data_IF_720442471985
#
_entry.id   IF_720442471985
#
_cell.length_a   1.000
_cell.length_b   1.000
_cell.length_c   1.000
_cell.angle_alpha   90.00
_cell.angle_beta   90.00
_cell.angle_gamma   90.00
#
_symmetry.space_group_name_H-M   'P 1'
#
loop_
_entity.id
_entity.type
_entity.pdbx_description
1 polymer ?
#
# COMPACT_ATOMS: atom_id res chain seq x y z
N UNK A 1 0.31 -32.25 -36.02
CA UNK A 1 0.00 -31.19 -36.01
C UNK A 1 -0.81 -30.80 -37.13
N UNK A 2 -2.11 -29.99 -36.33
CA UNK A 2 -3.60 -30.18 -37.01
C UNK A 2 -3.04 -29.03 -38.38
N UNK A 3 -4.12 -29.23 -39.65
CA UNK A 3 -3.85 -28.33 -40.69
C UNK A 3 -4.40 -26.78 -40.22
N UNK A 4 -4.03 -25.57 -40.15
CA UNK A 4 -4.61 -24.58 -40.38
C UNK A 4 -5.65 -24.36 -40.77
N UNK A 5 -6.78 -23.24 -40.07
CA UNK A 5 -7.67 -23.04 -40.25
C UNK A 5 -7.83 -22.24 -41.37
N UNK A 6 -8.68 -23.11 -42.47
CA UNK A 6 -9.61 -22.01 -43.47
C UNK A 6 -10.73 -22.33 -43.61
N UNK A 7 -11.30 -21.53 -44.79
CA UNK A 7 -12.26 -21.40 -45.11
C UNK A 7 -12.54 -21.58 -46.74
N UNK A 8 -13.60 -22.28 -46.99
CA UNK A 8 -13.88 -22.19 -48.77
C UNK A 8 -15.48 -21.90 -48.73
N UNK A 9 -15.31 -21.17 -49.93
CA UNK A 9 -16.78 -20.52 -50.30
C UNK A 9 -17.46 -21.16 -51.28
N UNK A 10 -18.88 -22.17 -51.35
CA UNK A 10 -19.64 -23.30 -51.47
C UNK A 10 -20.78 -22.84 -52.22
N UNK A 11 -21.36 -22.56 -52.89
CA UNK A 11 -22.38 -22.27 -53.80
C UNK A 11 -23.45 -23.58 -53.62
N UNK A 12 -24.73 -23.69 -52.49
CA UNK A 12 -25.76 -24.92 -52.42
C UNK A 12 -26.74 -24.40 -52.24
N UNK A 13 -27.24 -24.59 -53.58
CA UNK A 13 -28.87 -23.89 -54.38
C UNK A 13 -29.01 -22.79 -54.14
N UNK A 14 -28.03 -21.89 -54.56
CA UNK A 14 -28.09 -20.67 -55.08
C UNK A 14 -28.00 -19.66 -53.98
N UNK A 15 -27.57 -20.39 -52.55
CA UNK A 15 -27.05 -19.50 -51.23
C UNK A 15 -25.59 -19.83 -51.29
N UNK A 16 -24.87 -18.63 -51.03
CA UNK A 16 -23.42 -18.44 -50.49
C UNK A 16 -23.18 -19.65 -48.79
N UNK A 17 -22.33 -20.43 -48.80
CA UNK A 17 -22.47 -21.36 -47.80
C UNK A 17 -20.54 -21.18 -47.38
N UNK A 18 -20.09 -21.09 -46.73
CA UNK A 18 -18.79 -21.21 -46.28
C UNK A 18 -18.90 -22.20 -45.22
N UNK A 19 -18.08 -23.09 -45.93
CA UNK A 19 -17.12 -24.48 -45.12
C UNK A 19 -15.89 -24.06 -44.44
N UNK A 20 -15.94 -24.12 -43.56
CA UNK A 20 -14.67 -24.20 -42.45
C UNK A 20 -14.00 -25.11 -42.44
N UNK A 21 -12.61 -25.64 -42.33
CA UNK A 21 -11.90 -27.21 -42.32
C UNK A 21 -10.74 -26.59 -41.54
N UNK A 22 -9.75 -27.93 -40.73
CA UNK A 22 -8.54 -27.69 -40.27
C UNK A 22 -9.19 -27.09 -38.53
N UNK A 23 -8.34 -26.61 -37.92
CA UNK A 23 -8.69 -26.27 -36.66
C UNK A 23 -8.70 -24.75 -36.35
N UNK A 24 -9.58 -25.03 -35.86
CA UNK A 24 -10.24 -23.29 -35.30
C UNK A 24 -9.74 -22.92 -34.08
N UNK A 25 -8.27 -22.74 -33.82
CA UNK A 25 -7.47 -22.53 -32.67
C UNK A 25 -6.58 -21.61 -33.09
N UNK A 26 -6.33 -20.76 -31.79
CA UNK A 26 -5.88 -19.28 -32.05
C UNK A 26 -4.76 -19.56 -32.55
N UNK A 27 -3.70 -20.81 -32.51
CA UNK A 27 -2.45 -20.81 -33.11
C UNK A 27 -2.89 -21.26 -34.59
N UNK A 28 -4.07 -21.19 -35.05
CA UNK A 28 -4.13 -21.76 -36.45
C UNK A 28 -4.93 -20.99 -37.07
N UNK A 29 -5.31 -19.93 -36.26
CA UNK A 29 -6.38 -18.82 -37.39
C UNK A 29 -5.75 -17.93 -38.12
N UNK A 30 -3.95 -17.65 -38.10
CA UNK A 30 -3.46 -16.84 -38.89
C UNK A 30 -4.24 -15.63 -39.32
N UNK A 31 -4.63 -15.22 -40.38
CA UNK A 31 -5.36 -14.47 -41.01
C UNK A 31 -6.76 -13.96 -41.42
N UNK A 32 -7.50 -14.89 -40.90
CA UNK A 32 -8.60 -15.74 -41.23
C UNK A 32 -9.72 -15.02 -40.69
N UNK A 33 -9.52 -14.40 -39.53
CA UNK A 33 -10.93 -13.33 -38.97
C UNK A 33 -11.19 -12.25 -40.03
N UNK A 34 -9.77 -11.57 -40.50
CA UNK A 34 -9.76 -9.90 -41.50
C UNK A 34 -10.03 -10.60 -42.88
N UNK A 35 -9.67 -11.80 -43.72
CA UNK A 35 -10.03 -12.68 -44.79
C UNK A 35 -11.74 -12.76 -44.96
N UNK A 36 -12.46 -13.19 -43.43
CA UNK A 36 -13.90 -13.49 -43.50
C UNK A 36 -14.58 -12.22 -43.24
N UNK A 37 -14.07 -10.48 -42.59
CA UNK A 37 -14.59 -10.03 -42.45
C UNK A 37 -14.27 -8.37 -43.94
N UNK A 38 -13.39 -9.43 -44.75
CA UNK A 38 -13.42 -8.88 -46.49
C UNK A 38 -14.68 -9.34 -47.40
N UNK A 39 -15.38 -10.25 -46.82
CA UNK A 39 -16.31 -11.40 -47.88
C UNK A 39 -17.23 -10.52 -48.25
N UNK A 40 -17.51 -10.38 -49.29
CA UNK A 40 -18.52 -9.69 -50.35
C UNK A 40 -18.80 -10.39 -51.68
N UNK A 41 -20.20 -10.67 -51.60
CA UNK A 41 -21.28 -11.23 -50.96
C UNK A 41 -20.55 -12.40 -49.58
N UNK A 42 -21.90 -11.84 -48.00
CA UNK A 42 -21.68 -12.73 -46.76
C UNK A 42 -23.01 -13.51 -47.12
N UNK A 43 -22.11 -14.59 -46.37
CA UNK A 43 -22.34 -16.26 -46.38
C UNK A 43 -23.98 -15.87 -45.35
N UNK A 44 -24.56 -16.71 -46.34
CA UNK A 44 -26.01 -17.02 -45.35
C UNK A 44 -25.63 -18.14 -44.16
N UNK A 45 -24.85 -19.37 -44.61
CA UNK A 45 -24.96 -20.08 -43.90
C UNK A 45 -23.03 -20.51 -43.71
N UNK A 46 -22.86 -21.35 -41.95
CA UNK A 46 -21.64 -21.89 -42.24
C UNK A 46 -21.59 -23.04 -41.82
N UNK A 47 -20.48 -23.72 -42.66
CA UNK A 47 -20.74 -25.38 -42.44
C UNK A 47 -19.30 -25.57 -41.23
N UNK A 48 -19.55 -26.16 -40.31
CA UNK A 48 -18.33 -26.23 -39.37
C UNK A 48 -18.09 -27.79 -39.42
N UNK A 49 -18.77 -28.63 -40.30
CA UNK A 49 -18.80 -30.49 -40.29
C UNK A 49 -17.27 -30.46 -40.75
N UNK A 50 -16.29 -30.39 -41.02
CA UNK A 50 -14.64 -30.04 -41.76
C UNK A 50 -13.88 -29.67 -40.91
N UNK A 51 -14.55 -29.11 -39.37
CA UNK A 51 -13.21 -28.63 -38.77
C UNK A 51 -12.99 -29.68 -37.44
N UNK A 52 -11.51 -30.12 -37.53
CA UNK A 52 -10.38 -30.81 -36.54
C UNK A 52 -11.46 -30.82 -35.36
N UNK A 53 -11.07 -28.99 -34.61
CA UNK A 53 -11.26 -28.54 -33.52
C UNK A 53 -11.33 -27.15 -33.36
N UNK A 54 -11.92 -27.30 -32.33
CA UNK A 54 -12.51 -25.38 -32.20
C UNK A 54 -12.16 -24.88 -30.70
N UNK A 55 -11.81 -23.60 -30.42
CA UNK A 55 -11.36 -23.11 -29.20
C UNK A 55 -12.29 -22.07 -28.97
N UNK A 56 -12.14 -21.45 -27.72
CA UNK A 56 -12.84 -20.30 -27.54
C UNK A 56 -12.85 -18.89 -28.37
N UNK A 57 -11.57 -18.77 -28.80
CA UNK A 57 -11.06 -17.74 -30.46
C UNK A 57 -11.93 -18.15 -31.40
N UNK A 58 -11.65 -19.46 -32.11
CA UNK A 58 -12.78 -20.37 -33.32
C UNK A 58 -13.75 -19.53 -32.32
N UNK A 59 -14.64 -20.25 -32.03
CA UNK A 59 -15.67 -20.32 -31.54
C UNK A 59 -16.34 -18.37 -31.42
N UNK A 60 -15.80 -17.27 -30.73
CA UNK A 60 -16.10 -16.02 -30.51
C UNK A 60 -15.96 -15.67 -32.18
N UNK A 61 -15.44 -16.12 -33.26
CA UNK A 61 -15.25 -15.94 -34.37
C UNK A 61 -16.17 -16.37 -35.39
N UNK A 62 -16.74 -17.24 -35.14
CA UNK A 62 -18.32 -18.19 -35.98
C UNK A 62 -18.91 -17.65 -35.39
N UNK A 63 -19.10 -17.07 -34.05
CA UNK A 63 -20.44 -16.75 -33.23
C UNK A 63 -20.52 -15.05 -33.92
N UNK A 64 -19.41 -14.28 -34.12
CA UNK A 64 -19.16 -12.54 -34.28
C UNK A 64 -20.00 -12.41 -35.75
N UNK A 65 -19.07 -14.13 -36.58
CA UNK A 65 -19.77 -13.46 -37.80
C UNK A 65 -21.23 -13.88 -38.32
N UNK A 66 -21.48 -15.46 -37.66
CA UNK A 66 -23.06 -15.15 -37.47
C UNK A 66 -24.25 -14.50 -37.27
N UNK A 67 -23.54 -13.82 -36.28
CA UNK A 67 -24.47 -12.80 -35.62
C UNK A 67 -24.74 -11.44 -36.38
N UNK A 68 -23.82 -11.06 -36.97
CA UNK A 68 -23.43 -9.80 -37.56
C UNK A 68 -23.87 -9.97 -39.28
N UNK A 69 -24.49 -10.89 -39.74
CA UNK A 69 -24.52 -11.32 -40.82
C UNK A 69 -25.92 -12.28 -41.11
N UNK A 70 -26.45 -12.54 -39.41
CA UNK A 70 -27.62 -13.04 -39.28
C UNK A 70 -27.50 -14.69 -40.50
N UNK A 71 -26.03 -15.45 -40.18
CA UNK A 71 -25.94 -16.52 -40.60
C UNK A 71 -26.18 -17.61 -39.93
N UNK A 72 -26.68 -19.17 -40.80
CA UNK A 72 -26.90 -19.72 -40.21
C UNK A 72 -25.78 -20.88 -39.56
N UNK A 73 -25.70 -21.57 -38.19
CA UNK A 73 -24.47 -22.23 -38.22
C UNK A 73 -24.90 -23.86 -38.48
N UNK A 74 -24.37 -24.59 -39.24
CA UNK A 74 -24.70 -25.76 -39.61
C UNK A 74 -23.42 -26.79 -39.40
N UNK A 75 -23.57 -28.01 -39.21
CA UNK A 75 -22.49 -29.23 -38.96
C UNK A 75 -21.61 -29.47 -37.53
N UNK A 76 -22.05 -28.07 -36.98
CA UNK A 76 -20.75 -28.37 -35.45
C UNK A 76 -20.99 -29.72 -34.74
N UNK A 77 -20.48 -30.28 -34.02
CA UNK A 77 -20.40 -31.54 -33.09
C UNK A 77 -20.56 -30.60 -31.72
N UNK A 78 -21.44 -31.78 -30.80
CA UNK A 78 -21.40 -31.08 -29.67
C UNK A 78 -20.64 -30.46 -28.84
N UNK A 79 -19.20 -30.86 -28.94
CA UNK A 79 -18.48 -29.57 -28.19
C UNK A 79 -18.14 -28.30 -28.70
N UNK A 80 -18.34 -28.20 -30.34
CA UNK A 80 -18.42 -26.64 -30.97
C UNK A 80 -19.96 -26.17 -30.64
N UNK A 81 -20.64 -26.67 -30.68
CA UNK A 81 -22.05 -26.25 -30.43
C UNK A 81 -22.06 -26.03 -28.76
N UNK A 82 -21.94 -26.25 -27.54
CA UNK A 82 -21.81 -26.05 -26.47
C UNK A 82 -20.58 -24.85 -26.37
N UNK A 83 -19.51 -24.97 -27.09
CA UNK A 83 -18.63 -23.83 -27.10
C UNK A 83 -19.48 -22.12 -27.66
N UNK A 84 -19.83 -22.63 -28.75
CA UNK A 84 -20.45 -21.48 -29.26
C UNK A 84 -21.74 -20.70 -28.57
N UNK A 85 -22.04 -22.07 -27.97
CA UNK A 85 -23.73 -21.19 -27.10
C UNK A 85 -22.89 -20.48 -25.73
N UNK A 86 -21.64 -21.04 -25.15
CA UNK A 86 -21.22 -20.22 -23.94
C UNK A 86 -20.98 -18.82 -24.60
N UNK A 87 -20.03 -19.02 -25.98
CA UNK A 87 -19.62 -17.35 -25.88
C UNK A 87 -20.65 -16.45 -26.35
N UNK A 88 -21.83 -17.04 -27.01
CA UNK A 88 -22.90 -16.53 -27.31
C UNK A 88 -23.54 -15.68 -26.36
N UNK A 89 -23.71 -16.86 -24.91
CA UNK A 89 -23.91 -16.48 -23.71
C UNK A 89 -22.94 -15.05 -22.79
N UNK A 90 -21.85 -14.86 -22.95
CA UNK A 90 -20.85 -14.16 -22.83
C UNK A 90 -20.95 -13.09 -23.49
N UNK A 91 -21.25 -13.08 -24.91
CA UNK A 91 -21.30 -11.68 -25.92
C UNK A 91 -22.50 -10.93 -25.06
N UNK A 92 -22.00 -10.15 -24.08
CA UNK A 92 -23.18 -8.98 -23.64
C UNK A 92 -22.48 -7.53 -24.37
N UNK A 93 -23.60 -6.39 -24.68
CA UNK A 93 -22.84 -5.84 -25.24
C UNK A 93 -22.34 -4.89 -24.00
N UNK A 94 -20.68 -5.13 -24.27
CA UNK A 94 -19.87 -3.82 -23.50
C UNK A 94 -20.37 -2.32 -23.85
N UNK A 95 -20.95 -1.78 -23.32
CA UNK A 95 -21.65 -0.25 -23.58
C UNK A 95 -20.25 0.87 -22.77
N UNK A 96 -19.07 0.47 -23.77
CA UNK A 96 -18.19 1.15 -23.62
C UNK A 96 -18.71 2.70 -24.01
N UNK A 97 -20.05 3.47 -23.30
CA UNK A 97 -20.36 4.53 -23.72
C UNK A 97 -19.62 5.52 -22.86
N UNK A 98 -18.41 6.24 -23.37
CA UNK A 98 -17.84 7.31 -22.63
C UNK A 98 -18.20 8.34 -21.56
N UNK A 99 -18.28 8.60 -20.95
CA UNK A 99 -18.95 8.82 -19.34
C UNK A 99 -19.53 10.75 -20.00
N UNK A 100 -20.69 10.47 -20.90
CA UNK A 100 -20.74 12.04 -21.13
C UNK A 100 -21.33 13.06 -20.14
N UNK A 101 -20.59 12.07 -18.82
CA UNK A 101 -20.94 14.11 -17.53
C UNK A 101 -19.88 14.79 -18.07
N UNK A 102 -20.74 16.05 -17.50
CA UNK A 102 -20.24 17.71 -17.67
C UNK A 102 -19.24 17.59 -16.66
N UNK A 103 -17.99 18.18 -17.05
CA UNK A 103 -16.30 17.75 -16.12
C UNK A 103 -16.79 18.07 -14.63
N UNK A 104 -17.39 19.32 -14.70
CA UNK A 104 -17.64 19.52 -13.14
C UNK A 104 -19.04 18.53 -12.33
N UNK A 105 -19.44 17.45 -12.75
CA UNK A 105 -20.06 16.42 -12.26
C UNK A 105 -19.32 15.22 -12.05
N UNK A 106 -18.26 15.20 -13.28
CA UNK A 106 -17.56 14.12 -13.12
C UNK A 106 -16.10 14.40 -11.37
N UNK A 107 -15.83 15.60 -11.61
CA UNK A 107 -15.10 16.05 -10.69
C UNK A 107 -16.07 15.79 -9.16
N UNK A 108 -16.94 16.78 -9.22
CA UNK A 108 -18.10 15.88 -8.10
C UNK A 108 -18.12 14.59 -7.77
N UNK A 109 -17.84 14.05 -8.48
CA UNK A 109 -18.01 12.36 -8.51
C UNK A 109 -16.77 11.60 -7.93
N UNK A 110 -15.54 12.39 -8.58
CA UNK A 110 -13.96 12.04 -7.87
C UNK A 110 -14.23 12.61 -6.44
N UNK A 111 -14.57 13.54 -6.50
CA UNK A 111 -14.23 14.41 -4.82
C UNK A 111 -15.21 13.33 -3.94
N UNK A 112 -16.57 13.03 -4.10
CA UNK A 112 -17.58 12.24 -3.49
C UNK A 112 -16.99 11.30 -2.81
N UNK A 113 -16.38 10.21 -4.39
CA UNK A 113 -15.96 8.89 -4.37
C UNK A 113 -14.38 8.67 -2.92
N UNK A 114 -13.78 10.10 -3.35
CA UNK A 114 -12.90 9.95 -2.81
C UNK A 114 -12.92 10.63 -0.72
N UNK A 115 -13.89 11.34 -0.28
CA UNK A 115 -14.59 11.32 0.58
C UNK A 115 -14.97 10.27 1.49
N UNK A 116 -15.75 9.31 0.27
CA UNK A 116 -16.45 8.41 1.20
C UNK A 116 -15.62 7.10 1.43
N UNK A 117 -14.44 6.58 0.42
CA UNK A 117 -13.06 6.28 0.96
C UNK A 117 -12.54 6.68 2.20
N UNK A 118 -12.70 7.51 2.06
CA UNK A 118 -11.46 7.79 3.10
C UNK A 118 -12.32 7.93 4.65
N UNK A 119 -13.59 8.69 4.86
CA UNK A 119 -14.45 7.90 5.41
C UNK A 119 -14.98 6.43 6.04
N UNK A 120 -14.86 5.67 4.87
CA UNK A 120 -14.25 4.27 4.90
C UNK A 120 -13.11 3.68 5.86
N UNK A 121 -12.25 4.11 5.38
CA UNK A 121 -10.77 4.04 5.30
C UNK A 121 -10.86 4.30 6.79
N UNK A 122 -11.48 5.63 7.42
CA UNK A 122 -11.24 6.13 9.21
C UNK A 122 -12.19 5.14 9.88
N UNK A 123 -13.00 4.83 9.27
CA UNK A 123 -13.92 3.54 9.92
C UNK A 123 -13.36 2.40 10.32
N UNK A 124 -12.51 1.98 8.90
CA UNK A 124 -11.81 0.76 9.37
C UNK A 124 -10.55 0.91 10.41
N UNK A 125 -9.72 2.29 10.25
CA UNK A 125 -9.01 2.67 11.55
C UNK A 125 -9.59 2.45 12.95
N UNK A 126 -10.61 2.87 12.89
CA UNK A 126 -11.47 2.86 14.38
C UNK A 126 -11.78 1.51 14.91
N UNK A 127 -12.00 0.72 13.55
CA UNK A 127 -12.72 -0.96 14.05
C UNK A 127 -11.40 -1.30 14.52
N UNK A 128 -9.99 -1.03 13.78
CA UNK A 128 -8.97 -2.26 14.01
C UNK A 128 -8.34 -1.37 15.44
N UNK A 129 -8.04 -0.39 15.65
CA UNK A 129 -8.33 0.31 17.05
C UNK A 129 -8.72 -0.19 18.17
N UNK A 130 -10.23 -0.39 17.72
CA UNK A 130 -10.93 -1.46 18.82
C UNK A 130 -10.85 -2.56 19.54
N UNK A 131 -10.16 -3.39 17.66
CA UNK A 131 -10.01 -4.84 18.26
C UNK A 131 -8.43 -5.13 18.86
N UNK A 132 -7.38 -3.94 18.58
CA UNK A 132 -6.19 -3.60 19.15
C UNK A 132 -6.24 -3.39 21.03
N UNK A 133 -7.49 -2.96 21.41
CA UNK A 133 -7.81 -2.60 22.68
C UNK A 133 -8.46 -4.08 23.53
N UNK A 134 -9.36 -4.23 22.64
CA UNK A 134 -9.63 -5.53 22.95
C UNK A 134 -8.90 -6.42 23.15
N UNK A 135 -7.69 -7.22 21.99
CA UNK A 135 -6.85 -8.08 22.27
C UNK A 135 -5.55 -7.32 23.60
N UNK A 136 -5.77 -6.51 23.41
CA UNK A 136 -4.41 -6.15 24.67
C UNK A 136 -5.30 -6.16 26.13
N UNK A 137 -6.96 -6.11 26.00
CA UNK A 137 -7.39 -6.37 27.55
C UNK A 137 -7.42 -7.54 27.73
N UNK A 138 -7.72 -8.53 26.73
CA UNK A 138 -7.51 -10.33 26.61
C UNK A 138 -6.53 -10.41 27.21
N UNK A 139 -5.08 -9.98 26.67
CA UNK A 139 -3.44 -10.69 27.06
C UNK A 139 -3.49 -10.09 28.51
N UNK A 140 -4.14 -8.82 29.14
CA UNK A 140 -4.27 -8.47 30.40
C UNK A 140 -4.52 -9.51 31.05
N UNK A 141 -5.77 -9.87 30.81
CA UNK A 141 -6.99 -10.80 31.62
C UNK A 141 -6.65 -11.84 32.03
N UNK A 142 -6.31 -12.83 30.84
CA UNK A 142 -5.78 -13.97 30.68
C UNK A 142 -4.35 -14.44 31.06
N UNK A 143 -3.76 -13.27 31.38
CA UNK A 143 -2.40 -13.17 31.39
C UNK A 143 -1.35 -13.88 30.47
N UNK A 144 -1.43 -13.93 29.51
CA UNK A 144 -0.93 -14.62 28.06
C UNK A 144 -0.22 -13.94 27.39
N UNK A 145 1.24 -12.86 28.55
CA UNK A 145 1.50 -12.27 28.14
C UNK A 145 3.13 -12.97 27.25
N UNK A 146 3.02 -12.56 25.62
CA UNK A 146 4.20 -13.07 25.20
C UNK A 146 5.59 -11.94 25.25
N UNK A 147 6.14 -12.18 26.65
CA UNK A 147 7.83 -11.36 26.80
C UNK A 147 8.50 -11.71 25.35
N UNK A 148 8.81 -12.31 24.87
CA UNK A 148 9.73 -13.08 23.97
C UNK A 148 9.72 -12.41 22.62
N UNK A 149 8.08 -12.39 22.12
CA UNK A 149 7.79 -11.52 20.99
C UNK A 149 7.80 -9.87 21.27
N UNK A 150 7.43 -9.32 22.48
CA UNK A 150 8.15 -7.92 22.39
C UNK A 150 9.17 -7.81 22.46
N UNK A 151 9.89 -8.57 23.31
CA UNK A 151 11.34 -8.58 23.29
C UNK A 151 12.15 -8.15 21.80
N UNK A 152 12.02 -9.76 21.03
CA UNK A 152 12.17 -9.20 19.71
C UNK A 152 12.18 -7.78 19.24
N UNK A 153 10.77 -7.55 19.23
CA UNK A 153 10.23 -6.30 18.67
C UNK A 153 11.17 -4.67 19.09
N UNK A 154 11.74 -5.07 20.47
CA UNK A 154 12.54 -3.86 20.98
C UNK A 154 13.66 -3.91 20.15
N UNK A 155 14.15 -5.03 19.76
CA UNK A 155 15.68 -5.66 19.39
C UNK A 155 15.48 -4.49 17.70
N UNK A 156 14.46 -4.66 17.43
CA UNK A 156 14.18 -4.71 15.81
C UNK A 156 13.95 -3.20 15.86
N UNK A 157 12.92 -2.73 17.24
CA UNK A 157 12.47 -1.38 16.57
C UNK A 157 13.48 -0.01 17.33
N UNK A 158 14.40 -0.57 18.28
CA UNK A 158 14.83 0.32 19.12
C UNK A 158 16.58 -0.28 18.64
N UNK A 159 17.25 -0.99 19.37
CA UNK A 159 18.27 -1.05 18.96
C UNK A 159 18.96 -0.73 17.50
N UNK A 160 18.38 -1.37 16.59
CA UNK A 160 18.91 -1.46 15.59
C UNK A 160 18.66 0.43 14.49
N UNK A 161 17.55 1.07 15.37
CA UNK A 161 17.36 2.08 14.43
C UNK A 161 18.45 4.15 15.85
N UNK A 162 18.95 2.91 17.12
CA UNK A 162 19.53 3.82 17.79
C UNK A 162 20.79 4.89 16.67
N UNK A 163 21.61 3.99 16.03
CA UNK A 163 22.48 4.73 15.12
C UNK A 163 22.12 5.60 14.63
N UNK A 164 20.84 5.53 13.99
CA UNK A 164 20.34 6.49 12.75
C UNK A 164 19.64 7.62 13.28
N UNK A 165 18.79 7.78 14.83
CA UNK A 165 18.20 8.26 15.03
C UNK A 165 19.27 9.45 15.79
N UNK A 166 20.79 8.78 16.67
CA UNK A 166 21.46 9.47 17.04
C UNK A 166 22.25 10.86 15.68
N UNK A 167 21.97 9.82 14.48
CA UNK A 167 23.08 10.80 13.97
C UNK A 167 22.64 11.88 13.32
N UNK A 168 20.97 11.67 13.18
CA UNK A 168 19.92 12.52 12.18
C UNK A 168 19.75 13.41 13.19
N UNK A 169 19.41 13.12 14.85
CA UNK A 169 18.98 13.99 16.03
C UNK A 169 20.34 15.19 15.98
N UNK A 170 21.72 14.61 16.05
CA UNK A 170 23.02 15.41 16.23
C UNK A 170 22.97 16.79 14.94
N UNK A 171 22.82 16.11 13.94
CA UNK A 171 22.51 17.04 12.84
C UNK A 171 21.79 17.82 12.86
N UNK A 172 20.76 17.39 13.31
CA UNK A 172 19.84 18.41 13.76
C UNK A 172 19.80 19.73 14.98
N UNK A 173 20.42 19.31 15.45
CA UNK A 173 21.12 19.68 16.87
C UNK A 173 21.32 20.99 16.53
N UNK A 174 22.64 21.02 15.82
CA UNK A 174 23.32 21.44 14.84
C UNK A 174 22.69 23.06 14.15
N UNK A 175 21.86 22.02 13.43
CA UNK A 175 21.16 22.89 12.04
C UNK A 175 20.51 24.30 12.74
N UNK A 176 20.00 23.71 14.04
CA UNK A 176 18.75 24.66 15.17
C UNK A 176 19.53 25.57 15.75
N UNK A 177 21.28 24.89 16.36
CA UNK A 177 21.83 25.70 16.81
C UNK A 177 22.28 27.02 15.91
N UNK A 178 22.48 26.82 14.50
CA UNK A 178 23.11 27.47 13.75
C UNK A 178 22.18 28.45 13.28
N UNK A 179 20.30 27.86 12.88
CA UNK A 179 19.91 28.90 12.60
C UNK A 179 19.10 29.89 13.98
N UNK A 180 19.16 28.95 14.76
CA UNK A 180 18.83 30.42 16.43
C UNK A 180 20.08 31.06 16.70
N UNK A 181 21.49 30.82 16.35
CA UNK A 181 22.85 32.01 16.50
C UNK A 181 22.79 32.72 15.26
N UNK A 182 22.46 32.35 13.93
CA UNK A 182 21.69 33.65 12.99
C UNK A 182 20.53 34.61 13.38
N UNK A 183 19.56 34.08 13.27
CA UNK A 183 18.64 34.95 13.73
C UNK A 183 18.99 35.56 14.71
N UNK A 184 19.27 34.84 15.99
CA UNK A 184 19.50 36.08 17.63
C UNK A 184 20.94 37.11 17.00
N UNK A 185 21.49 36.74 16.61
CA UNK A 185 23.04 37.77 15.95
C UNK A 185 22.63 39.08 15.94
N UNK A 186 21.68 39.02 14.97
CA UNK A 186 20.80 40.57 14.33
C UNK A 186 20.63 41.34 15.38
N UNK A 187 19.93 40.57 16.91
CA UNK A 187 19.90 41.07 18.09
C UNK A 187 21.17 41.68 18.94
N UNK A 188 22.19 41.06 18.51
CA UNK A 188 23.02 40.98 20.05
C UNK A 188 23.09 40.19 20.80
N UNK A 189 21.72 39.04 20.96
CA UNK A 189 21.23 38.21 21.38
C UNK A 189 21.84 36.52 21.38
N UNK A 190 22.88 36.33 20.96
CA UNK A 190 23.57 34.57 20.78
C UNK A 190 23.28 33.86 21.99
N UNK A 191 23.17 34.57 23.78
CA UNK A 191 23.07 33.10 24.23
C UNK A 191 22.08 33.19 24.34
N UNK A 192 20.83 33.55 23.87
CA UNK A 192 19.40 32.85 23.70
C UNK A 192 19.39 31.72 23.17
N UNK A 193 19.97 31.21 21.95
CA UNK A 193 20.12 30.41 20.90
C UNK A 193 20.44 29.06 21.81
N UNK A 194 21.16 28.39 23.42
CA UNK A 194 20.82 28.15 23.84
C UNK A 194 19.48 27.77 25.05
N UNK A 195 19.02 28.75 25.01
CA UNK A 195 17.46 28.24 25.43
C UNK A 195 16.58 27.97 24.45
N UNK A 196 16.66 28.23 23.01
CA UNK A 196 15.99 27.91 21.54
C UNK A 196 16.34 26.15 21.70
N UNK A 197 17.62 25.95 21.44
CA UNK A 197 17.77 24.84 21.22
C UNK A 197 17.60 23.23 22.17
N UNK A 198 17.48 24.24 23.85
CA UNK A 198 17.50 23.11 24.67
C UNK A 198 15.13 22.74 24.61
N UNK A 199 14.82 24.11 24.57
CA UNK A 199 13.52 24.23 25.07
C UNK A 199 13.08 23.08 23.03
N UNK A 200 13.18 23.69 22.44
CA UNK A 200 12.62 23.05 20.90
C UNK A 200 12.96 21.82 20.98
N UNK A 201 13.73 21.24 21.32
CA UNK A 201 14.62 19.75 21.55
C UNK A 201 13.92 19.14 22.29
N UNK A 202 13.86 19.21 23.44
CA UNK A 202 13.22 18.57 24.49
C UNK A 202 11.74 18.23 24.23
N UNK A 203 11.05 19.58 24.07
CA UNK A 203 9.45 19.95 24.00
C UNK A 203 9.12 19.00 22.58
N UNK A 204 9.55 19.34 21.28
CA UNK A 204 8.94 18.70 20.57
C UNK A 204 10.13 18.42 19.72
N UNK A 205 11.04 18.76 18.87
CA UNK A 205 11.90 17.76 18.30
C UNK A 205 12.37 16.46 18.55
N UNK A 206 12.54 16.10 19.92
CA UNK A 206 13.38 15.18 19.86
C UNK A 206 11.87 14.07 19.97
N UNK A 207 10.84 13.75 20.15
CA UNK A 207 10.04 12.94 19.87
C UNK A 207 9.94 13.01 18.50
N UNK A 208 9.32 14.25 17.86
CA UNK A 208 8.74 14.55 16.23
C UNK A 208 9.83 13.75 15.60
N UNK A 209 11.46 13.90 15.40
CA UNK A 209 12.16 13.25 14.79
C UNK A 209 12.63 12.05 14.54
N UNK A 210 11.83 11.33 15.66
CA UNK A 210 12.00 9.85 16.28
C UNK A 210 10.67 9.43 15.63
N UNK A 211 9.70 10.29 16.02
CA UNK A 211 8.47 9.66 15.54
C UNK A 211 8.88 9.27 13.92
N UNK A 212 8.90 10.48 13.04
CA UNK A 212 9.19 10.34 11.70
C UNK A 212 9.94 8.71 11.07
N UNK A 213 11.30 8.96 11.81
CA UNK A 213 12.38 7.56 11.55
C UNK A 213 12.15 6.62 12.14
N UNK A 214 11.07 6.21 12.98
CA UNK A 214 10.53 5.01 13.44
C UNK A 214 9.13 4.50 12.50
N UNK A 215 8.42 5.77 11.72
CA UNK A 215 7.54 5.66 11.09
C UNK A 215 8.45 4.95 9.58
N UNK A 216 9.03 5.76 9.03
CA UNK A 216 9.74 5.52 7.71
C UNK A 216 10.56 4.24 8.03
N UNK A 217 11.08 3.54 8.90
CA UNK A 217 11.56 2.78 8.66
C UNK A 217 10.54 1.31 9.52
N UNK A 218 10.45 1.46 10.77
CA UNK A 218 9.85 0.26 11.74
C UNK A 218 8.00 0.18 10.94
N UNK A 219 7.85 1.38 10.56
CA UNK A 219 6.11 1.41 10.26
C UNK A 219 6.36 0.58 8.86
N UNK A 220 7.09 1.01 8.44
CA UNK A 220 6.82 0.28 6.50
C UNK A 220 7.67 -1.12 6.21
N UNK A 221 8.46 -1.53 7.41
CA UNK A 221 8.88 -3.26 7.88
C UNK A 221 7.82 -4.05 8.35
N UNK A 222 7.06 -3.37 9.53
CA UNK A 222 5.59 -3.75 9.45
C UNK A 222 4.59 -4.22 8.56
N UNK A 223 4.22 -3.07 7.84
CA UNK A 223 3.71 -3.22 6.35
C UNK A 223 3.87 -4.41 5.74
N UNK A 224 5.49 -4.17 5.19
CA UNK A 224 6.14 -5.17 4.38
C UNK A 224 5.70 -6.99 5.50
N UNK A 225 6.63 -7.09 6.37
CA UNK A 225 6.27 -8.36 6.85
C UNK A 225 4.63 -8.63 7.02
N UNK A 226 4.23 -7.72 7.54
CA UNK A 226 2.35 -8.57 7.51
C UNK A 226 1.99 -8.74 6.11
N UNK A 227 2.60 -7.51 5.21
CA UNK A 227 2.06 -7.87 3.71
C UNK A 227 2.53 -9.44 3.03
N UNK A 228 3.37 -9.78 3.49
CA UNK A 228 4.10 -10.61 2.75
C UNK A 228 3.29 -12.05 3.31
N UNK A 229 3.44 -12.04 4.88
CA UNK A 229 2.91 -13.35 5.72
C UNK A 229 0.82 -13.79 5.29
N UNK A 230 0.89 -12.08 4.51
CA UNK A 230 -0.91 -12.63 3.88
C UNK A 230 -0.43 -12.80 2.62
N UNK A 231 0.42 -12.67 2.14
CA UNK A 231 0.13 -13.18 0.56
C UNK A 231 0.73 -14.76 0.85
N UNK A 232 1.65 -15.12 1.54
CA UNK A 232 1.89 -16.56 1.94
C UNK A 232 0.44 -17.59 2.58
N UNK A 233 -0.36 -16.91 3.11
CA UNK A 233 -1.66 -17.55 3.48
C UNK A 233 -0.97 -17.96 4.90
N UNK A 234 0.04 -17.69 5.28
CA UNK A 234 0.67 -17.41 6.90
C UNK A 234 0.06 -17.18 7.86
N UNK A 235 -1.26 -16.06 7.96
CA UNK A 235 -2.10 -14.92 8.80
C UNK A 235 -3.26 -15.99 9.00
N UNK A 236 -3.44 -16.99 7.42
CA UNK A 236 -4.89 -17.70 7.67
C UNK A 236 -4.71 -19.16 8.30
N UNK A 237 -3.77 -19.65 7.82
CA UNK A 237 -3.43 -20.85 8.68
C UNK A 237 -3.01 -20.38 9.94
N UNK A 238 -2.21 -19.19 11.06
CA UNK A 238 -2.62 -19.02 11.76
C UNK A 238 -4.12 -19.31 12.79
N UNK A 239 -5.16 -18.62 11.79
CA UNK A 239 -6.48 -18.55 12.49
C UNK A 239 -6.97 -19.80 12.58
N UNK A 240 -6.60 -21.00 11.53
CA UNK A 240 -7.30 -21.97 11.62
C UNK A 240 -6.27 -23.47 12.43
N UNK A 241 -5.45 -23.13 12.92
CA UNK A 241 -4.79 -23.51 14.33
C UNK A 241 -5.04 -22.54 15.75
N UNK A 242 -6.26 -21.68 15.96
CA UNK A 242 -6.67 -21.35 16.81
C UNK A 242 -5.99 -20.08 17.57
N UNK A 243 -4.50 -19.73 17.04
CA UNK A 243 -3.69 -18.64 17.00
C UNK A 243 -4.74 -17.23 16.64
N UNK A 244 -5.28 -16.39 17.27
CA UNK A 244 -5.55 -14.76 16.81
C UNK A 244 -4.25 -14.29 16.41
N UNK A 245 -4.52 -13.40 14.70
CA UNK A 245 -3.22 -12.46 14.52
C UNK A 245 -2.77 -11.24 15.68
N UNK A 246 -4.31 -10.92 15.67
CA UNK A 246 -3.78 -9.47 16.56
C UNK A 246 -3.29 -9.74 17.72
N UNK A 247 -3.28 -11.04 18.96
CA UNK A 247 -2.85 -10.81 19.81
C UNK A 247 -1.38 -11.48 19.57
N UNK A 248 -0.96 -12.38 18.20
CA UNK A 248 0.57 -12.71 17.94
C UNK A 248 1.30 -11.94 17.38
N UNK A 249 0.77 -11.08 16.42
CA UNK A 249 1.30 -10.12 15.22
C UNK A 249 1.31 -8.59 15.61
N UNK A 250 0.21 -8.15 15.91
CA UNK A 250 -0.14 -6.87 16.32
C UNK A 250 0.36 -6.03 17.55
N UNK A 251 -0.61 -6.71 18.44
CA UNK A 251 -0.10 -6.39 19.95
C UNK A 251 1.42 -6.31 20.17
N UNK A 252 2.03 -7.07 20.14
CA UNK A 252 3.75 -6.73 20.53
C UNK A 252 4.18 -5.68 19.66
N UNK A 253 3.89 -5.47 18.52
CA UNK A 253 4.20 -4.54 17.71
C UNK A 253 4.29 -3.06 18.39
N UNK A 254 3.00 -3.10 18.47
CA UNK A 254 2.21 -2.12 18.92
C UNK A 254 3.11 -1.67 20.53
N UNK A 255 2.78 -2.47 21.13
CA UNK A 255 3.52 -2.18 22.54
C UNK A 255 4.77 -2.05 22.61
N UNK A 256 5.82 -2.59 21.70
CA UNK A 256 6.79 -2.46 21.61
C UNK A 256 7.18 -0.61 21.43
N UNK A 257 6.52 -0.32 20.76
CA UNK A 257 6.29 0.94 19.91
C UNK A 257 6.18 2.10 20.83
N UNK A 258 5.08 1.86 21.54
CA UNK A 258 4.79 2.50 22.74
C UNK A 258 5.70 2.51 23.81
N UNK A 259 6.02 1.91 23.90
CA UNK A 259 7.10 1.93 25.26
C UNK A 259 8.63 2.54 24.83
N UNK A 260 9.02 2.14 23.67
CA UNK A 260 10.16 2.28 23.07
C UNK A 260 10.20 4.09 22.91
N UNK A 261 9.00 4.46 22.22
CA UNK A 261 9.04 6.07 21.70
C UNK A 261 9.52 7.52 22.18
N UNK A 262 8.75 6.67 23.77
CA UNK A 262 9.42 7.55 24.63
C UNK A 262 10.86 7.98 24.88
N UNK A 263 11.41 6.22 25.03
CA UNK A 263 12.84 5.82 24.88
C UNK A 263 13.90 6.48 24.52
N UNK A 264 13.15 6.59 22.79
CA UNK A 264 14.23 6.95 21.75
C UNK A 264 13.68 8.51 21.58
N UNK A 265 13.30 8.91 21.89
CA UNK A 265 12.83 10.75 21.97
C UNK A 265 13.38 10.85 22.73
N UNK A 266 13.59 10.77 24.11
CA UNK A 266 14.67 10.83 25.11
C UNK A 266 16.12 11.17 24.39
N UNK A 267 16.70 9.96 24.10
CA UNK A 267 17.87 9.69 23.80
C UNK A 267 18.13 11.13 22.37
N UNK A 268 17.34 10.87 21.55
CA UNK A 268 17.33 11.88 20.57
C UNK A 268 17.38 13.14 21.00
N UNK A 269 16.58 13.61 22.06
CA UNK A 269 16.75 15.00 22.98
C UNK A 269 18.32 15.46 23.30
N UNK A 270 18.53 14.17 23.95
CA UNK A 270 19.67 14.33 24.55
C UNK A 270 21.08 14.33 23.23
N UNK A 271 21.04 13.76 22.53
CA UNK A 271 21.89 13.87 21.01
C UNK A 271 21.90 15.05 20.54
N UNK A 272 20.45 15.71 20.28
CA UNK A 272 20.61 16.36 19.26
C UNK A 272 21.10 18.22 20.56
N UNK A 273 20.87 17.86 21.53
CA UNK A 273 21.18 19.46 22.95
C UNK A 273 22.68 18.66 22.68
N UNK A 274 23.74 17.62 22.77
CA UNK A 274 25.18 17.46 22.47
C UNK A 274 25.40 18.85 20.79
N UNK A 275 24.52 18.03 19.77
CA UNK A 275 25.32 18.79 18.17
C UNK A 275 24.86 19.85 18.35
N UNK A 276 24.08 20.39 19.04
CA UNK A 276 23.54 22.11 19.18
C UNK A 276 24.49 22.26 20.81
N UNK A 277 25.28 21.99 21.74
CA UNK A 277 26.34 22.52 22.20
C UNK A 277 27.60 22.75 21.81
N UNK A 278 27.82 21.93 20.89
CA UNK A 278 29.31 21.84 20.33
C UNK A 278 29.04 23.01 19.10
N UNK A 279 27.92 23.37 18.49
CA UNK A 279 27.95 24.48 17.47
C UNK A 279 27.84 25.36 18.82
N UNK A 280 27.64 25.71 19.21
CA UNK A 280 27.37 26.30 20.59
C UNK A 280 28.58 26.88 20.90
N UNK A 281 29.54 25.85 21.43
CA UNK A 281 31.18 25.82 21.61
C UNK A 281 32.27 26.50 20.27
N UNK A 282 31.80 26.07 19.00
CA UNK A 282 32.97 26.12 18.06
C UNK A 282 32.71 27.70 17.73
N UNK A 283 31.41 27.78 17.21
CA UNK A 283 30.99 29.02 16.65
C UNK A 283 30.32 30.05 16.77
N UNK A 284 30.07 30.06 18.65
CA UNK A 284 29.80 31.17 19.44
C UNK A 284 30.67 31.50 20.48
N UNK A 285 31.88 30.36 20.83
CA UNK A 285 32.95 30.72 22.05
C UNK A 285 32.13 30.69 23.38
N UNK A 286 30.82 29.95 23.78
CA UNK A 286 30.49 30.00 24.45
C UNK A 286 30.86 28.52 25.15
N UNK A 287 31.50 27.87 27.01
CA UNK A 287 32.49 26.91 26.68
C UNK A 287 30.87 25.76 27.61
N UNK A 288 31.39 25.03 27.02
CA UNK A 288 30.31 23.51 27.60
C UNK A 288 29.33 23.55 28.85
N UNK A 289 30.44 24.29 30.17
CA UNK A 289 29.58 24.61 31.42
C UNK A 289 29.19 25.71 31.42
N UNK A 290 29.54 26.67 30.54
CA UNK A 290 28.11 28.10 30.47
C UNK A 290 26.60 27.14 29.89
N UNK A 291 27.19 26.27 28.80
CA UNK A 291 25.62 25.93 27.81
C UNK A 291 25.00 24.52 29.30
N UNK A 292 25.75 23.73 29.84
CA UNK A 292 25.06 23.09 30.84
C UNK A 292 24.40 23.83 31.89
N UNK A 293 24.90 24.57 32.55
CA UNK A 293 24.31 25.77 33.65
C UNK A 293 23.14 26.59 32.87
N UNK A 294 23.15 27.05 31.88
CA UNK A 294 22.17 27.74 31.11
C UNK A 294 20.77 26.84 30.54
N UNK A 295 21.09 25.41 30.44
CA UNK A 295 19.96 24.62 29.94
C UNK A 295 19.42 24.83 31.41
N UNK A 296 19.94 24.23 32.38
CA UNK A 296 19.59 24.04 33.64
C UNK A 296 18.39 25.08 34.33
N UNK A 297 18.98 26.05 33.95
CA UNK A 297 18.29 27.56 34.15
C UNK A 297 17.00 27.72 33.67
N UNK A 298 17.16 27.51 32.66
CA UNK A 298 16.22 28.20 31.22
C UNK A 298 14.94 27.43 31.28
N UNK A 299 15.19 25.88 30.83
CA UNK A 299 14.56 24.77 30.71
C UNK A 299 13.90 23.56 31.68
N UNK A 300 12.69 24.30 31.71
CA UNK A 300 11.46 23.65 32.60
C UNK A 300 10.99 22.26 32.62
N UNK A 301 11.64 21.34 33.49
CA UNK A 301 11.41 19.72 33.30
C UNK A 301 9.95 19.74 32.87
N UNK A 302 8.93 20.67 32.70
CA UNK A 302 7.73 20.33 32.07
C UNK A 302 8.21 20.23 30.97
N UNK A 303 8.82 20.78 29.94
CA UNK A 303 9.28 20.40 28.48
C UNK A 303 9.51 19.33 28.26
N UNK A 304 10.43 18.39 28.98
CA UNK A 304 10.79 16.91 28.55
C UNK A 304 9.33 16.42 29.46
N UNK A 305 8.45 16.46 30.05
CA UNK A 305 7.18 15.55 30.75
C UNK A 305 6.16 15.85 29.19
N UNK A 306 6.42 16.78 29.13
CA UNK A 306 5.42 17.07 27.04
C UNK A 306 5.72 16.74 26.16
N UNK A 307 7.24 16.36 26.03
CA UNK A 307 7.68 15.24 25.49
C UNK A 307 7.70 14.39 25.35
N UNK A 308 8.03 13.77 26.22
CA UNK A 308 7.63 12.43 26.73
C UNK A 308 6.19 11.90 26.61
N UNK A 309 5.00 12.59 26.88
CA UNK A 309 3.81 11.88 27.17
C UNK A 309 3.10 11.96 25.67
N UNK A 310 3.75 12.66 25.08
CA UNK A 310 3.51 12.61 23.37
C UNK A 310 3.63 11.62 22.66
N UNK A 311 5.39 10.76 23.15
CA UNK A 311 5.90 9.61 22.24
C UNK A 311 4.87 8.66 22.58
N UNK A 312 4.16 8.01 23.63
CA UNK A 312 3.40 6.89 23.51
C UNK A 312 2.45 6.97 22.10
N UNK A 313 1.63 8.05 22.32
CA UNK A 313 0.67 8.48 21.40
C UNK A 313 1.61 8.04 20.17
N UNK A 314 2.52 9.08 19.14
CA UNK A 314 3.23 8.57 18.37
C UNK A 314 3.50 7.22 17.89
N UNK A 315 3.94 6.79 19.11
CA UNK A 315 4.16 5.07 18.91
C UNK A 315 2.67 4.41 18.23
N UNK A 316 1.72 4.54 19.18
CA UNK A 316 0.77 3.68 18.81
C UNK A 316 0.29 4.16 17.70
N UNK A 317 -0.12 5.53 17.10
CA UNK A 317 -0.26 5.74 15.57
C UNK A 317 0.92 5.47 14.60
N UNK A 318 1.87 5.28 14.64
CA UNK A 318 2.64 4.56 13.35
C UNK A 318 2.52 3.07 13.55
N UNK A 319 2.67 2.06 14.51
CA UNK A 319 2.42 0.95 14.71
C UNK A 319 1.43 0.47 14.30
N UNK A 320 0.00 1.39 14.45
CA UNK A 320 -1.33 1.23 13.68
C UNK A 320 -1.27 1.13 12.47
N UNK A 321 -0.77 2.54 12.34
CA UNK A 321 -0.50 2.34 10.72
C UNK A 321 0.00 1.86 9.75
N UNK A 322 1.32 1.51 10.27
CA UNK A 322 2.03 0.05 9.93
C UNK A 322 1.33 -1.03 9.77
N UNK A 323 0.37 -1.78 10.70
CA UNK A 323 0.03 -2.66 10.75
C UNK A 323 -1.39 -2.76 10.18
N UNK A 324 -1.96 -1.99 9.42
CA UNK A 324 -3.07 -1.43 9.28
C UNK A 324 -3.37 -2.09 7.38
N UNK A 325 -2.20 -1.68 7.23
CA UNK A 325 -1.57 -1.60 5.54
C UNK A 325 -1.40 -3.63 5.21
#
# INVERSE_FOLDING_TARGET
MSAPADFALEDNDGQPMLRFTGALVLAGLGDLADRLAALDPPAARLDLSAIERIDTVGAWIVHRYAHGHDATITGADDDASRLIEQVAKADQPCRTRPDTLPPLLRVLGEVGQGVIEAGRTLLGLLDFFGAILIAAWRVVRYRRFRFNAVARQFEVVGVNALAIIGLMSFLIGIVIAQQGAVQLRQFGAEVFTINLVGRITLRELGVLMTAIMVAGRSGSAFAAQLGSMKLAEEIDAMRIIGVAPMEALVLPRVLASVILMPLLGFYASVVAMLGGGILCWIALDIPPTTFIQRIREVVPITDLYVGLLKAPVFGAIIAMAGCYQ
#
